data_IF_069061348813
#
_entry.id   IF_069061348813
#
_cell.length_a   1.000
_cell.length_b   1.000
_cell.length_c   1.000
_cell.angle_alpha   90.00
_cell.angle_beta   90.00
_cell.angle_gamma   90.00
#
_symmetry.space_group_name_H-M   'P 1'
#
loop_
_entity.id
_entity.type
_entity.pdbx_description
1 polymer ?
#
# COMPACT_ATOMS: atom_id res chain seq x y z
N UNK A 1 -2.64 36.34 18.17
CA UNK A 1 -3.26 36.50 17.17
C UNK A 1 -2.07 35.42 15.55
N UNK A 2 -1.19 35.62 15.41
CA UNK A 2 0.16 35.19 14.94
C UNK A 2 -0.01 33.03 14.62
N UNK A 3 -0.56 33.15 15.85
CA UNK A 3 -0.19 31.84 16.29
C UNK A 3 -1.43 30.34 15.85
N UNK A 4 -2.24 31.43 15.68
CA UNK A 4 -3.83 30.69 14.88
C UNK A 4 -3.38 30.43 13.51
N UNK A 5 -2.78 31.70 12.73
CA UNK A 5 -2.47 31.60 10.98
C UNK A 5 -1.57 30.62 10.50
N UNK A 6 -0.60 30.44 11.61
CA UNK A 6 0.51 29.29 11.34
C UNK A 6 -0.06 27.66 11.56
N UNK A 7 -1.29 27.57 12.28
CA UNK A 7 -1.59 26.44 12.33
C UNK A 7 -2.49 26.26 11.31
N UNK A 8 -3.09 27.20 10.66
CA UNK A 8 -4.11 27.41 9.93
C UNK A 8 -3.95 27.14 8.59
N UNK A 9 -2.65 27.94 8.37
CA UNK A 9 -1.14 27.36 6.92
C UNK A 9 -0.87 26.33 6.91
N UNK A 10 -0.20 25.73 8.16
CA UNK A 10 0.14 24.47 8.24
C UNK A 10 -1.22 22.94 8.08
N UNK A 11 -2.17 23.53 8.23
CA UNK A 11 -3.07 22.04 8.38
C UNK A 11 -3.75 22.11 6.59
N UNK A 12 -3.60 23.10 5.72
CA UNK A 12 -3.83 23.36 3.99
C UNK A 12 -2.52 22.58 3.81
N UNK A 13 -1.54 22.64 3.64
CA UNK A 13 -0.08 22.21 3.46
C UNK A 13 -0.35 21.01 4.01
N UNK A 14 -0.61 20.22 5.37
CA UNK A 14 -0.63 19.15 5.58
C UNK A 14 -1.38 18.24 4.91
N UNK A 15 -2.79 18.48 4.98
CA UNK A 15 -3.97 17.85 4.13
C UNK A 15 -3.28 17.70 2.65
N UNK A 16 -2.97 18.54 1.86
CA UNK A 16 -2.19 18.75 0.82
C UNK A 16 -1.07 17.76 0.44
N UNK A 17 -0.20 17.94 1.28
CA UNK A 17 0.44 16.54 1.25
C UNK A 17 0.34 15.10 1.81
N UNK A 18 -0.31 14.73 2.65
CA UNK A 18 -1.59 13.82 3.22
C UNK A 18 -2.02 13.07 1.90
N UNK A 19 -3.02 13.68 1.31
CA UNK A 19 -3.73 13.75 -0.36
C UNK A 19 -2.54 13.33 -1.42
N UNK A 20 -1.48 14.22 -1.03
CA UNK A 20 -0.61 12.85 -2.69
C UNK A 20 0.17 12.11 -1.65
N UNK A 21 0.34 11.62 -1.14
CA UNK A 21 0.88 10.98 -0.84
C UNK A 21 -0.33 9.39 -0.13
N UNK A 22 -0.92 9.25 -0.12
CA UNK A 22 -2.29 8.26 -0.24
C UNK A 22 -2.11 7.99 -1.58
N UNK A 23 -2.63 8.73 -2.29
CA UNK A 23 -1.95 8.31 -4.03
C UNK A 23 -0.77 7.73 -4.10
N UNK A 24 0.42 8.07 -4.06
CA UNK A 24 1.73 7.86 -4.21
C UNK A 24 1.68 6.62 -3.53
N UNK A 25 1.49 5.67 -2.35
CA UNK A 25 0.83 4.76 -1.74
C UNK A 25 0.19 3.65 -2.20
N UNK A 26 -0.98 3.71 -2.68
CA UNK A 26 -1.84 2.87 -3.78
C UNK A 26 -1.33 2.23 -4.95
N UNK A 27 -0.44 3.32 -5.42
CA UNK A 27 0.35 2.97 -6.70
C UNK A 27 1.28 2.16 -6.52
N UNK A 28 1.96 2.47 -5.27
CA UNK A 28 3.59 1.68 -4.65
C UNK A 28 2.80 0.01 -4.57
N UNK A 29 1.79 0.26 -3.71
CA UNK A 29 1.00 -0.97 -3.31
C UNK A 29 0.48 -2.01 -4.78
N UNK A 30 0.13 -1.53 -5.40
CA UNK A 30 -0.78 -2.37 -6.66
C UNK A 30 0.64 -2.43 -7.53
N UNK A 31 1.85 -1.89 -7.74
CA UNK A 31 2.99 -2.24 -8.53
C UNK A 31 3.57 -2.99 -8.01
N UNK A 32 3.91 -3.17 -6.20
CA UNK A 32 4.68 -4.55 -5.86
C UNK A 32 3.53 -5.74 -6.44
N UNK A 33 2.46 -6.03 -6.19
CA UNK A 33 1.49 -6.64 -6.33
C UNK A 33 1.43 -7.12 -7.91
N UNK A 34 1.95 -6.48 -8.70
CA UNK A 34 1.53 -6.94 -10.24
C UNK A 34 3.22 -7.14 -10.57
N UNK A 35 4.13 -7.12 -9.61
CA UNK A 35 5.69 -7.25 -9.76
C UNK A 35 5.68 -9.02 -9.47
N UNK A 36 5.04 -9.22 -8.49
CA UNK A 36 5.05 -10.42 -7.45
C UNK A 36 3.88 -11.58 -8.76
N UNK A 37 3.23 -11.09 -9.25
CA UNK A 37 2.27 -11.68 -10.64
C UNK A 37 3.15 -12.12 -11.51
N UNK A 38 3.70 -11.06 -12.21
CA UNK A 38 4.77 -11.17 -13.09
C UNK A 38 6.00 -12.01 -12.91
N UNK A 39 5.87 -11.83 -11.68
CA UNK A 39 7.13 -12.82 -11.38
C UNK A 39 6.05 -14.85 -11.51
N UNK A 40 5.31 -14.62 -11.33
CA UNK A 40 4.54 -15.84 -10.95
C UNK A 40 4.40 -16.29 -12.29
N UNK A 41 3.49 -15.20 -13.25
CA UNK A 41 3.49 -15.85 -14.61
C UNK A 41 4.47 -16.34 -15.02
N UNK A 42 5.36 -15.84 -14.96
CA UNK A 42 7.19 -16.17 -15.79
C UNK A 42 7.28 -17.31 -14.94
N UNK A 43 7.54 -17.67 -13.77
CA UNK A 43 7.49 -18.85 -13.09
C UNK A 43 7.02 -20.35 -13.34
N UNK A 44 5.68 -20.29 -13.60
CA UNK A 44 4.52 -21.10 -13.73
C UNK A 44 4.16 -21.40 -15.26
N UNK A 45 4.48 -22.40 -15.83
CA UNK A 45 4.34 -22.36 -17.10
C UNK A 45 3.07 -23.14 -17.19
N UNK A 46 1.99 -23.00 -15.75
CA UNK A 46 0.67 -24.23 -16.40
C UNK A 46 -0.41 -23.04 -16.53
N UNK A 47 -1.35 -23.94 -17.61
CA UNK A 47 -2.20 -22.98 -18.65
C UNK A 47 -2.92 -21.78 -17.23
N UNK A 48 -3.58 -23.22 -16.58
CA UNK A 48 -4.54 -22.71 -14.85
C UNK A 48 -4.30 -21.85 -14.28
N UNK A 49 -2.79 -21.65 -13.99
CA UNK A 49 -2.87 -20.82 -12.97
C UNK A 49 -2.23 -19.58 -13.61
N UNK A 50 -1.50 -19.33 -15.09
CA UNK A 50 -1.72 -18.31 -16.02
C UNK A 50 -2.63 -17.12 -15.76
N UNK A 51 -3.60 -17.73 -16.39
CA UNK A 51 -5.02 -17.47 -16.33
C UNK A 51 -5.45 -17.25 -14.85
N UNK A 52 -5.00 -17.19 -14.00
CA UNK A 52 -5.60 -16.99 -12.30
C UNK A 52 -4.64 -15.99 -12.26
N UNK A 53 -3.25 -15.66 -12.41
CA UNK A 53 -2.41 -14.44 -12.31
C UNK A 53 -2.60 -13.60 -13.30
N UNK A 54 -3.18 -13.93 -14.45
CA UNK A 54 -3.26 -12.68 -15.58
C UNK A 54 -5.25 -12.06 -15.04
N UNK A 55 -6.01 -13.11 -14.33
CA UNK A 55 -7.41 -12.31 -13.66
C UNK A 55 -6.91 -11.35 -12.24
N UNK A 56 -6.17 -12.25 -11.33
CA UNK A 56 -5.57 -11.39 -10.52
C UNK A 56 -5.15 -9.90 -10.88
N UNK A 57 -4.17 -10.23 -11.58
CA UNK A 57 -3.28 -8.72 -12.55
C UNK A 57 -4.46 -7.85 -12.46
N UNK A 58 -5.58 -8.21 -13.43
CA UNK A 58 -6.66 -7.36 -14.02
C UNK A 58 -7.47 -6.83 -12.45
N UNK A 59 -7.78 -7.75 -11.73
CA UNK A 59 -9.24 -7.44 -10.54
C UNK A 59 -7.52 -6.39 -9.45
N UNK A 60 -6.63 -6.39 -9.31
CA UNK A 60 -5.90 -4.89 -8.63
C UNK A 60 -5.72 -4.26 -9.68
N UNK A 61 -5.69 -4.15 -10.42
CA UNK A 61 -5.93 -3.06 -11.19
C UNK A 61 -6.99 -2.25 -11.25
N UNK A 62 -8.30 -2.59 -11.16
CA UNK A 62 -9.55 -2.27 -11.36
C UNK A 62 -9.80 -2.02 -9.83
N UNK A 63 -8.97 -2.43 -8.97
CA UNK A 63 -9.41 -2.41 -7.62
C UNK A 63 -8.25 -0.83 -7.54
N UNK A 64 -7.09 -0.41 -7.81
CA UNK A 64 -6.47 0.52 -7.90
C UNK A 64 -7.42 1.86 -8.22
N UNK A 65 -7.74 1.69 -9.29
CA UNK A 65 -8.84 2.64 -10.57
C UNK A 65 -9.87 3.09 -8.93
N UNK A 66 -10.39 2.16 -8.68
CA UNK A 66 -11.41 2.06 -7.92
C UNK A 66 -11.30 3.20 -6.80
N UNK A 67 -9.82 2.71 -5.88
CA UNK A 67 -9.48 3.47 -5.08
C UNK A 67 -9.57 5.11 -5.40
N UNK A 68 -8.50 5.07 -6.59
CA UNK A 68 -8.21 6.40 -6.99
C UNK A 68 -9.55 7.23 -7.64
N UNK A 69 -10.28 6.36 -7.72
CA UNK A 69 -11.65 7.39 -8.14
C UNK A 69 -12.32 7.67 -6.13
N UNK A 70 -12.13 6.95 -5.58
CA UNK A 70 -12.97 7.25 -4.08
C UNK A 70 -12.09 8.49 -3.64
N UNK A 71 -10.86 8.67 -3.65
CA UNK A 71 -10.13 9.51 -3.17
C UNK A 71 -10.03 10.79 -4.03
N UNK A 72 -10.18 10.77 -5.76
CA UNK A 72 -10.92 11.52 -6.00
C UNK A 72 -11.87 12.55 -6.04
N UNK A 73 -12.95 11.83 -5.47
CA UNK A 73 -14.64 12.09 -4.99
C UNK A 73 -14.38 12.18 -3.71
N UNK A 74 -13.63 11.83 -2.59
CA UNK A 74 -13.41 12.21 -1.62
C UNK A 74 -14.62 12.98 -1.03
N UNK A 75 -14.53 14.24 -1.63
CA UNK A 75 -15.54 15.72 -1.27
C UNK A 75 -15.69 16.05 -2.67
N UNK A 76 -16.89 16.61 -2.57
CA UNK A 76 -17.53 17.32 -3.64
C UNK A 76 -18.30 18.20 -3.04
N UNK A 77 -17.41 19.48 -3.52
CA UNK A 77 -16.23 20.06 -4.41
C UNK A 77 -14.94 19.62 -3.17
N UNK A 78 -13.95 19.52 -4.24
CA UNK A 78 -12.84 18.73 -3.70
C UNK A 78 -12.15 19.65 -3.08
N UNK A 79 -12.34 21.03 -3.61
CA UNK A 79 -11.75 22.11 -2.79
C UNK A 79 -12.24 22.58 -1.44
N UNK A 80 -13.19 21.60 -0.92
CA UNK A 80 -13.72 21.42 0.44
C UNK A 80 -12.78 21.14 1.82
N UNK A 81 -11.77 20.44 0.87
CA UNK A 81 -10.70 19.29 1.68
C UNK A 81 -10.10 20.24 2.34
N UNK A 82 -9.16 21.28 1.62
CA UNK A 82 -8.29 22.18 2.17
C UNK A 82 -9.05 23.64 2.49
N UNK A 83 -10.22 23.85 2.12
CA UNK A 83 -10.86 25.10 2.80
C UNK A 83 -12.33 25.26 3.19
N UNK A 84 -12.05 25.03 4.75
CA UNK A 84 -13.21 24.88 5.44
C UNK A 84 -14.51 26.02 4.97
N UNK A 85 -14.62 27.02 3.90
CA UNK A 85 -15.13 27.84 3.99
C UNK A 85 -16.53 27.69 2.89
N UNK A 86 -16.26 26.71 1.81
CA UNK A 86 -16.73 25.73 1.07
C UNK A 86 -17.74 24.48 1.84
N UNK A 87 -18.62 25.06 1.88
CA UNK A 87 -19.92 24.02 2.14
C UNK A 87 -20.12 22.44 1.09
N UNK A 88 -18.98 21.74 1.42
CA UNK A 88 -18.90 20.38 0.35
C UNK A 88 -19.58 19.27 1.28
N UNK A 89 -20.20 18.02 0.73
CA UNK A 89 -20.52 17.29 1.14
C UNK A 89 -19.31 15.87 0.95
N UNK A 90 -18.98 15.56 1.85
CA UNK A 90 -17.82 14.40 2.08
C UNK A 90 -17.73 12.94 2.95
N UNK A 91 -17.40 11.89 2.18
CA UNK A 91 -17.35 10.72 2.76
C UNK A 91 -16.42 10.85 3.66
N UNK A 92 -17.07 9.49 4.68
CA UNK A 92 -16.45 8.95 6.17
C UNK A 92 -15.07 8.70 5.42
N UNK A 93 -13.66 9.27 5.63
CA UNK A 93 -12.92 9.44 5.49
C UNK A 93 -12.15 7.83 6.37
N UNK A 94 -12.92 7.74 7.43
CA UNK A 94 -12.55 6.47 8.76
C UNK A 94 -12.98 5.30 7.99
N UNK A 95 -14.73 4.98 7.51
CA UNK A 95 -14.74 4.24 6.75
C UNK A 95 -14.22 3.76 5.22
N UNK A 96 -13.91 5.06 4.37
CA UNK A 96 -13.21 4.32 3.60
C UNK A 96 -11.46 4.11 3.80
N UNK A 97 -11.14 4.34 4.68
CA UNK A 97 -9.84 3.81 4.93
C UNK A 97 -9.99 2.49 5.89
N UNK A 98 -10.92 2.04 6.72
CA UNK A 98 -10.92 0.64 6.96
C UNK A 98 -11.18 -0.44 5.66
N UNK A 99 -12.66 0.05 5.07
CA UNK A 99 -12.49 -0.78 3.61
C UNK A 99 -11.03 -0.74 3.13
N UNK A 100 -10.82 0.20 3.08
CA UNK A 100 -9.41 0.24 2.02
C UNK A 100 -8.25 -1.16 2.11
N UNK A 101 -7.95 -0.93 3.32
CA UNK A 101 -6.84 -1.06 4.33
C UNK A 101 -7.73 -2.97 4.52
N UNK A 102 -8.54 -3.34 4.92
CA UNK A 102 -8.86 -4.59 4.89
C UNK A 102 -9.10 -5.35 3.42
N UNK A 103 -9.42 -4.75 2.30
CA UNK A 103 -9.54 -5.15 1.12
C UNK A 103 -8.14 -5.25 0.26
N UNK A 104 -7.05 -4.39 0.50
CA UNK A 104 -5.61 -4.65 0.43
C UNK A 104 -4.89 -6.00 1.31
N UNK A 105 -5.22 -5.71 2.63
CA UNK A 105 -4.94 -6.84 3.15
C UNK A 105 -5.67 -8.50 2.79
N UNK A 106 -7.05 -8.76 2.23
CA UNK A 106 -7.39 -9.99 1.98
C UNK A 106 -6.80 -10.00 0.30
N UNK A 107 -6.33 -9.19 -0.62
CA UNK A 107 -5.29 -9.23 -1.32
C UNK A 107 -4.44 -9.83 -1.84
N UNK A 108 -3.56 -8.91 -0.58
CA UNK A 108 -2.21 -9.65 0.22
C UNK A 108 -2.09 -11.31 0.54
N UNK A 109 -2.89 -11.64 1.27
CA UNK A 109 -3.07 -13.08 1.68
C UNK A 109 -3.25 -14.39 0.67
N UNK A 110 -3.97 -13.40 -0.20
CA UNK A 110 -5.01 -14.15 -1.81
C UNK A 110 -3.30 -14.51 -2.56
N UNK A 111 -2.71 -13.33 -2.76
CA UNK A 111 -1.57 -13.44 -3.65
C UNK A 111 -0.62 -14.31 -3.27
N UNK A 112 -0.18 -14.20 -1.85
CA UNK A 112 0.74 -15.10 -1.03
C UNK A 112 0.46 -16.65 -0.93
N UNK A 113 -0.85 -16.62 -0.82
CA UNK A 113 -1.81 -18.36 -1.09
C UNK A 113 -1.35 -19.12 -2.25
N UNK A 114 -1.52 -17.90 -3.19
CA UNK A 114 -1.70 -18.44 -5.01
C UNK A 114 -0.72 -19.46 -5.35
N UNK A 115 0.88 -19.38 -4.88
CA UNK A 115 1.71 -20.30 -5.27
C UNK A 115 1.98 -21.47 -4.15
N UNK A 116 1.01 -21.55 -3.05
CA UNK A 116 0.76 -22.48 -2.05
C UNK A 116 0.31 -24.20 -2.76
N UNK A 117 -0.91 -24.02 -2.86
CA UNK A 117 -1.06 -25.56 -4.18
C UNK A 117 -0.82 -25.38 -4.97
N UNK A 118 0.11 -25.55 -5.69
CA UNK A 118 1.32 -25.85 -6.75
C UNK A 118 2.22 -26.57 -6.23
N UNK A 119 2.77 -25.72 -5.12
CA UNK A 119 3.86 -26.61 -4.27
C UNK A 119 3.87 -27.76 -3.48
N UNK A 120 2.44 -28.32 -2.83
CA UNK A 120 1.99 -29.51 -2.53
C UNK A 120 1.35 -30.07 -3.61
N UNK A 121 0.78 -29.31 -4.92
CA UNK A 121 0.51 -30.82 -5.69
C UNK A 121 1.01 -31.84 -6.64
N UNK A 122 2.65 -31.12 -6.69
CA UNK A 122 3.42 -31.43 -8.00
C UNK A 122 4.86 -31.61 -7.14
N UNK A 123 5.14 -32.72 -8.07
CA UNK A 123 6.81 -33.53 -7.93
C UNK A 123 7.50 -32.23 -8.75
N UNK A 124 7.92 -31.56 -7.76
CA UNK A 124 8.69 -30.50 -9.18
C UNK A 124 10.01 -30.39 -9.33
N UNK A 125 10.62 -29.85 -10.00
CA UNK A 125 11.86 -29.75 -10.79
C UNK A 125 12.51 -29.00 -10.11
N UNK A 126 13.61 -28.90 -9.93
CA UNK A 126 14.81 -28.57 -9.10
C UNK A 126 15.06 -26.98 -9.22
N UNK A 127 14.62 -26.83 -10.76
CA UNK A 127 14.39 -25.10 -11.01
C UNK A 127 13.31 -24.37 -10.64
N UNK A 128 12.45 -24.83 -10.51
CA UNK A 128 11.83 -24.10 -9.72
C UNK A 128 11.84 -23.72 -8.07
N UNK A 129 12.73 -25.23 -7.29
CA UNK A 129 13.15 -24.57 -6.04
C UNK A 129 14.29 -23.64 -5.96
N UNK A 130 14.61 -22.85 -6.54
CA UNK A 130 15.76 -21.68 -6.51
C UNK A 130 15.12 -20.55 -6.70
N UNK A 131 13.68 -20.62 -7.72
CA UNK A 131 12.99 -19.40 -7.51
C UNK A 131 12.04 -19.23 -6.50
N UNK A 132 11.58 -20.40 -5.64
CA UNK A 132 11.14 -20.28 -4.15
C UNK A 132 11.91 -19.57 -3.12
N UNK A 133 13.11 -20.00 -3.13
CA UNK A 133 14.39 -19.63 -2.70
C UNK A 133 14.57 -18.08 -3.09
N UNK A 134 14.77 -17.80 -3.94
CA UNK A 134 14.67 -16.42 -4.33
C UNK A 134 13.58 -15.47 -3.92
N UNK A 135 12.38 -16.08 -4.32
CA UNK A 135 11.44 -15.06 -2.92
C UNK A 135 11.22 -15.49 -1.56
N UNK A 136 11.72 -15.82 -0.83
CA UNK A 136 12.01 -15.86 0.42
C UNK A 136 13.21 -15.33 0.63
N UNK A 137 14.15 -15.19 -0.02
CA UNK A 137 15.47 -14.33 0.18
C UNK A 137 15.00 -12.85 -0.09
N UNK A 138 14.03 -12.04 -0.88
CA UNK A 138 13.54 -11.33 -1.32
C UNK A 138 12.55 -10.86 -0.13
N UNK A 139 11.90 -11.75 0.44
CA UNK A 139 11.15 -11.29 1.67
C UNK A 139 12.33 -11.59 2.88
N UNK A 140 13.26 -11.84 3.29
CA UNK A 140 14.34 -11.70 4.44
C UNK A 140 15.00 -10.16 4.18
N UNK A 141 15.28 -9.98 2.64
CA UNK A 141 16.17 -8.83 2.35
C UNK A 141 14.99 -7.26 2.72
N UNK A 142 13.85 -7.23 2.71
CA UNK A 142 13.26 -6.76 2.94
C UNK A 142 12.45 -6.48 3.88
N UNK A 143 12.64 -7.62 4.72
CA UNK A 143 12.30 -7.35 6.40
C UNK A 143 14.09 -6.64 6.75
N UNK A 144 15.31 -6.68 6.20
CA UNK A 144 16.17 -6.23 6.84
C UNK A 144 15.80 -4.18 6.81
N UNK A 145 15.95 -4.32 5.72
CA UNK A 145 15.24 -2.58 5.25
C UNK A 145 14.44 -1.75 6.11
N UNK A 146 13.31 -2.65 6.60
CA UNK A 146 12.37 -2.73 7.61
C UNK A 146 13.04 -2.31 8.79
N UNK A 147 13.66 -2.78 9.41
CA UNK A 147 14.81 -3.06 10.81
C UNK A 147 15.38 -1.72 10.70
N UNK A 148 16.47 -1.54 9.09
CA UNK A 148 17.19 -0.36 9.42
C UNK A 148 16.43 1.03 9.18
N UNK A 149 15.10 1.19 8.34
CA UNK A 149 14.15 2.21 8.73
C UNK A 149 13.89 2.41 10.25
N UNK A 150 13.31 1.16 10.90
CA UNK A 150 12.93 1.38 12.02
C UNK A 150 13.90 1.94 12.89
N UNK A 151 14.86 1.61 12.82
CA UNK A 151 16.08 2.54 13.78
C UNK A 151 16.47 4.08 13.20
N UNK A 152 16.06 4.00 12.06
CA UNK A 152 16.30 5.74 11.90
C UNK A 152 15.17 6.09 12.68
N UNK A 153 13.89 5.96 12.70
CA UNK A 153 12.79 6.30 12.92
C UNK A 153 12.71 6.57 14.57
N UNK A 154 13.50 5.65 15.02
CA UNK A 154 13.55 5.54 16.51
C UNK A 154 14.78 6.86 16.80
N UNK A 155 15.52 6.87 16.00
CA UNK A 155 16.52 8.06 16.30
C UNK A 155 16.50 9.33 15.94
N UNK A 156 15.31 9.71 15.33
CA UNK A 156 14.87 10.21 14.74
C UNK A 156 13.65 11.22 16.32
N UNK A 157 12.92 10.08 16.87
CA UNK A 157 12.14 10.01 17.71
C UNK A 157 12.59 10.48 19.22
N UNK A 158 14.01 10.10 19.31
CA UNK A 158 14.75 9.98 20.09
C UNK A 158 15.77 11.61 20.66
N UNK A 159 15.64 12.40 19.61
CA UNK A 159 16.07 13.62 19.68
C UNK A 159 14.73 15.05 20.30
N UNK A 160 13.41 14.05 20.56
CA UNK A 160 12.19 14.63 21.54
C UNK A 160 12.27 14.36 22.19
N UNK A 161 12.85 13.44 23.41
CA UNK A 161 12.64 13.28 24.53
C UNK A 161 13.37 13.64 25.75
N UNK A 162 14.45 14.35 25.28
CA UNK A 162 14.89 14.87 26.55
C UNK A 162 14.95 16.53 26.61
N UNK A 163 14.78 17.19 27.64
CA UNK A 163 14.60 18.22 27.96
C UNK A 163 12.82 18.83 28.32
N UNK A 164 11.99 19.10 29.16
CA UNK A 164 12.49 19.62 30.03
C UNK A 164 11.63 18.46 31.61
N UNK A 165 12.38 18.14 32.35
CA UNK A 165 11.77 18.83 34.03
C UNK A 165 11.72 19.84 34.49
N UNK A 166 10.54 20.31 34.31
CA UNK A 166 10.07 21.08 35.44
C UNK A 166 8.65 21.39 35.73
#
# INVERSE_FOLDING_TARGET
>A
MALVDTKLLSLPMKSRGDYVFSHFYDWAIATIKISILGLYYRIFSTVVFRRVVIGTAVFILCWLAAMEIGLGLECIPIESIWNSDVKGTCINLVAFSYFTNITNLVTDIWVFLLPLPIIFGLHINRRRKLEVAGVFAIGLFTCGVTLARLTVVVSQGSSDFTCTSK
#
